data_IF_572344507206
#
_entry.id   IF_572344507206
#
_cell.length_a   1.000
_cell.length_b   1.000
_cell.length_c   1.000
_cell.angle_alpha   90.00
_cell.angle_beta   90.00
_cell.angle_gamma   90.00
#
_symmetry.space_group_name_H-M   'P 1'
#
loop_
_entity.id
_entity.type
_entity.pdbx_description
1 polymer ?
#
# COMPACT_ATOMS: atom_id res chain seq x y z
N UNK A 1 28.53 -43.14 -5.28
CA UNK A 1 27.63 -42.06 -4.47
C UNK A 1 26.53 -41.62 -5.73
N UNK A 2 25.17 -41.60 -5.46
CA UNK A 2 23.91 -41.34 -6.31
C UNK A 2 23.78 -39.26 -5.79
N UNK A 3 22.94 -38.56 -7.01
CA UNK A 3 23.15 -37.67 -6.68
C UNK A 3 22.69 -37.11 -5.80
N UNK A 4 20.99 -38.14 -5.78
CA UNK A 4 20.48 -37.62 -4.71
C UNK A 4 20.74 -38.45 -3.25
N UNK A 5 22.51 -39.19 -2.63
CA UNK A 5 22.32 -39.44 -2.04
C UNK A 5 23.46 -38.14 -1.24
N UNK A 6 24.24 -37.20 -2.32
CA UNK A 6 25.21 -35.91 -2.07
C UNK A 6 23.98 -35.11 -1.71
N UNK A 7 22.72 -34.87 -2.53
CA UNK A 7 21.57 -33.69 -1.81
C UNK A 7 21.45 -33.76 -0.42
N UNK A 8 20.75 -35.04 0.15
CA UNK A 8 20.63 -35.29 1.12
C UNK A 8 21.31 -35.04 2.36
N UNK A 9 22.77 -35.40 1.79
CA UNK A 9 24.24 -35.07 2.69
C UNK A 9 24.28 -33.39 2.98
N UNK A 10 24.16 -32.77 1.78
CA UNK A 10 23.83 -31.10 2.31
C UNK A 10 23.00 -31.09 2.91
N UNK A 11 22.09 -31.46 2.87
CA UNK A 11 20.73 -30.94 3.60
C UNK A 11 20.54 -30.94 5.23
N UNK A 12 21.64 -32.10 5.66
CA UNK A 12 21.68 -32.18 6.97
C UNK A 12 22.83 -31.21 7.26
N UNK A 13 23.96 -30.93 6.68
CA UNK A 13 24.80 -29.92 7.06
C UNK A 13 24.28 -28.55 6.81
N UNK A 14 23.99 -28.25 5.73
CA UNK A 14 24.07 -26.72 5.59
C UNK A 14 22.58 -25.90 6.82
N UNK A 15 21.56 -26.35 7.25
CA UNK A 15 21.41 -26.26 8.35
C UNK A 15 21.90 -25.38 9.35
N UNK A 16 23.68 -26.06 9.77
CA UNK A 16 24.37 -25.52 10.98
C UNK A 16 25.31 -24.78 9.98
N UNK A 17 25.65 -24.99 8.60
CA UNK A 17 26.42 -24.39 8.01
C UNK A 17 26.47 -22.96 8.39
N UNK A 18 25.90 -22.27 8.34
CA UNK A 18 25.53 -20.40 8.96
C UNK A 18 26.14 -20.10 10.34
N UNK A 19 26.15 -21.07 11.20
CA UNK A 19 26.34 -21.01 12.11
C UNK A 19 27.25 -21.54 13.14
N UNK A 20 28.31 -21.87 11.70
CA UNK A 20 29.34 -22.39 11.40
C UNK A 20 30.91 -21.19 11.00
N UNK A 21 30.15 -20.54 9.85
CA UNK A 21 30.81 -19.55 9.28
C UNK A 21 30.26 -18.10 9.74
N UNK A 22 31.48 -17.51 10.73
CA UNK A 22 30.81 -16.09 11.28
C UNK A 22 30.71 -15.10 10.18
N UNK A 23 30.10 -15.23 9.20
CA UNK A 23 30.24 -14.29 7.54
C UNK A 23 28.57 -14.44 7.61
N UNK A 24 28.26 -13.24 7.15
CA UNK A 24 26.80 -12.91 6.60
C UNK A 24 26.67 -13.49 6.09
N UNK A 25 26.16 -14.99 4.89
CA UNK A 25 25.85 -15.89 3.84
C UNK A 25 24.75 -15.99 3.94
N UNK A 26 23.98 -16.27 2.78
CA UNK A 26 23.21 -16.67 2.54
C UNK A 26 23.36 -18.30 1.82
N UNK A 27 22.53 -19.40 2.20
CA UNK A 27 22.79 -20.81 2.25
C UNK A 27 22.07 -20.71 1.43
N UNK A 28 21.79 -21.75 0.00
CA UNK A 28 20.63 -22.53 -0.30
C UNK A 28 20.88 -23.64 -1.48
N UNK A 29 20.31 -24.73 -1.63
CA UNK A 29 20.27 -26.17 -2.01
C UNK A 29 19.15 -25.84 -2.93
N UNK A 30 19.95 -26.03 -4.16
CA UNK A 30 18.81 -26.77 -5.58
C UNK A 30 19.05 -28.11 -6.04
N UNK A 31 17.93 -28.68 -6.37
CA UNK A 31 18.20 -29.50 -7.63
C UNK A 31 18.22 -29.25 -9.03
N UNK A 32 18.72 -30.04 -10.27
CA UNK A 32 18.25 -29.75 -11.45
C UNK A 32 16.96 -28.89 -11.88
N UNK A 33 15.94 -28.60 -11.15
CA UNK A 33 14.75 -27.59 -11.54
C UNK A 33 14.43 -26.87 -10.26
N UNK A 34 14.39 -27.05 -9.18
CA UNK A 34 13.98 -26.34 -8.19
C UNK A 34 14.72 -25.93 -7.02
N UNK A 35 14.62 -25.15 -6.07
CA UNK A 35 15.40 -24.52 -4.90
C UNK A 35 14.41 -25.82 -3.53
N UNK A 36 15.59 -26.62 -2.78
CA UNK A 36 15.26 -27.25 -1.83
C UNK A 36 15.23 -26.70 -0.85
N UNK A 37 16.37 -25.61 -0.37
CA UNK A 37 16.96 -25.39 0.68
C UNK A 37 16.87 -23.98 0.75
N UNK A 38 16.55 -23.31 1.43
CA UNK A 38 16.88 -21.47 1.30
C UNK A 38 17.05 -21.09 2.82
N UNK A 39 18.00 -20.52 3.33
CA UNK A 39 18.09 -19.67 4.49
C UNK A 39 18.95 -18.07 4.51
N UNK A 40 18.27 -17.16 4.76
CA UNK A 40 18.75 -15.91 4.38
C UNK A 40 19.89 -15.90 5.48
N UNK A 41 20.65 -14.90 5.36
CA UNK A 41 21.81 -14.05 5.80
C UNK A 41 21.24 -13.44 7.00
N UNK A 42 21.95 -12.76 7.77
CA UNK A 42 21.24 -11.86 8.87
C UNK A 42 21.16 -10.21 8.35
N UNK A 43 21.59 -9.77 7.57
CA UNK A 43 21.38 -8.67 7.05
C UNK A 43 21.13 -8.99 5.06
N UNK A 44 21.38 -10.20 5.02
CA UNK A 44 21.34 -10.21 3.31
C UNK A 44 20.17 -11.09 3.59
N UNK A 45 19.12 -10.67 2.58
CA UNK A 45 18.16 -11.52 2.21
C UNK A 45 17.56 -12.01 0.85
N UNK A 46 17.68 -12.21 -0.31
CA UNK A 46 18.10 -12.27 -2.17
C UNK A 46 16.22 -13.04 -2.09
N UNK A 47 15.78 -12.86 -1.08
CA UNK A 47 13.81 -13.71 -1.11
C UNK A 47 13.95 -14.67 -1.50
N UNK A 48 14.17 -15.89 -1.94
CA UNK A 48 14.40 -17.11 -2.45
C UNK A 48 13.48 -17.85 -1.34
N UNK A 49 12.45 -18.71 -2.11
CA UNK A 49 11.24 -19.83 -1.45
C UNK A 49 11.75 -20.95 -2.24
N UNK A 50 11.83 -21.88 -0.97
CA UNK A 50 11.71 -23.57 -0.94
C UNK A 50 10.94 -23.77 -2.07
N UNK A 51 11.21 -24.62 -3.69
CA UNK A 51 10.52 -25.17 -4.53
C UNK A 51 10.51 -23.76 -5.69
N UNK A 52 11.21 -22.60 -5.17
CA UNK A 52 11.12 -22.00 -6.44
C UNK A 52 11.85 -22.38 -7.93
N UNK A 53 11.58 -22.42 -8.70
CA UNK A 53 11.80 -22.81 -10.15
C UNK A 53 13.33 -22.02 -10.53
N UNK A 54 14.26 -22.78 -10.85
CA UNK A 54 15.55 -22.33 -11.57
C UNK A 54 15.42 -21.61 -13.16
N UNK A 55 15.72 -20.50 -13.67
CA UNK A 55 15.42 -19.83 -14.34
C UNK A 55 16.25 -19.70 -15.51
N UNK A 56 16.61 -19.67 -15.96
CA UNK A 56 17.93 -19.33 -17.57
C UNK A 56 18.16 -17.53 -17.20
N UNK A 57 19.28 -17.81 -16.57
CA UNK A 57 20.41 -15.97 -16.36
C UNK A 57 20.34 -16.30 -14.91
N UNK A 58 20.25 -16.78 -14.66
CA UNK A 58 20.05 -16.98 -13.05
C UNK A 58 21.37 -17.70 -12.94
N UNK A 59 22.67 -17.39 -11.38
CA UNK A 59 23.80 -18.08 -11.44
C UNK A 59 23.97 -19.37 -11.16
N UNK A 60 22.97 -19.76 -10.51
CA UNK A 60 22.65 -20.97 -9.70
C UNK A 60 22.25 -22.10 -11.21
N UNK A 61 21.10 -21.47 -12.19
CA UNK A 61 20.78 -22.18 -13.61
C UNK A 61 21.82 -22.24 -13.92
N UNK A 62 23.01 -21.31 -14.46
CA UNK A 62 23.69 -21.91 -15.65
C UNK A 62 24.74 -22.72 -14.43
N UNK A 63 25.31 -22.52 -13.28
CA UNK A 63 26.50 -23.04 -12.67
C UNK A 63 25.84 -24.98 -12.70
N UNK A 64 24.31 -25.35 -12.51
CA UNK A 64 23.81 -26.49 -12.76
C UNK A 64 23.77 -26.54 -14.79
N UNK A 65 23.51 -26.39 -14.93
CA UNK A 65 23.70 -26.52 -16.61
C UNK A 65 24.60 -26.12 -17.00
N UNK A 66 25.86 -25.62 -17.16
CA UNK A 66 27.42 -25.98 -17.55
C UNK A 66 28.32 -26.69 -16.35
N UNK A 67 27.72 -27.19 -15.52
CA UNK A 67 28.36 -28.18 -14.37
C UNK A 67 29.11 -27.59 -14.13
N UNK A 68 29.85 -26.37 -13.59
CA UNK A 68 30.72 -25.51 -13.33
C UNK A 68 30.64 -25.00 -11.87
N UNK A 69 31.82 -24.70 -11.25
CA UNK A 69 31.37 -23.69 -9.79
C UNK A 69 30.88 -21.88 -10.42
N UNK A 70 30.10 -21.66 -10.00
CA UNK A 70 30.05 -19.98 -10.33
C UNK A 70 30.35 -19.24 -9.38
N UNK A 71 30.91 -17.96 -9.71
CA UNK A 71 31.18 -17.40 -8.66
C UNK A 71 31.17 -15.68 -9.41
N UNK A 72 30.21 -14.62 -8.88
CA UNK A 72 30.41 -13.35 -9.47
C UNK A 72 29.96 -12.56 -7.81
N UNK A 73 30.85 -10.89 -8.23
CA UNK A 73 30.18 -10.05 -7.46
C UNK A 73 29.38 -9.61 -7.66
N UNK A 74 28.06 -9.10 -7.18
CA UNK A 74 27.71 -7.77 -7.39
C UNK A 74 28.16 -6.72 -6.73
N UNK A 75 28.35 -6.06 -7.76
CA UNK A 75 28.91 -4.29 -7.18
C UNK A 75 28.14 -3.82 -6.10
N UNK A 76 29.08 -3.10 -4.88
CA UNK A 76 28.13 -1.97 -3.86
C UNK A 76 27.18 -1.27 -4.59
N UNK A 77 27.53 -0.44 -5.82
CA UNK A 77 26.70 0.66 -6.42
C UNK A 77 25.36 -0.33 -6.88
N UNK A 78 25.44 -1.35 -8.20
CA UNK A 78 24.52 -1.96 -8.67
C UNK A 78 23.29 -1.90 -7.52
N UNK A 79 23.70 -3.30 -5.86
CA UNK A 79 22.83 -3.11 -5.20
C UNK A 79 22.14 -1.56 -4.59
N UNK A 80 22.89 -1.02 -4.28
CA UNK A 80 22.21 0.41 -3.69
C UNK A 80 21.48 1.48 -4.93
N UNK A 81 21.70 0.78 -6.56
CA UNK A 81 20.73 1.12 -7.02
C UNK A 81 19.26 0.67 -6.90
N UNK A 82 19.33 -1.00 -7.08
CA UNK A 82 18.10 -1.33 -6.60
C UNK A 82 17.18 -0.93 -5.87
N UNK A 83 18.07 -0.51 -4.16
CA UNK A 83 17.57 -0.44 -3.33
C UNK A 83 16.96 1.03 -3.73
N UNK A 84 17.61 1.85 -4.20
CA UNK A 84 16.84 3.21 -4.17
C UNK A 84 15.62 3.56 -5.39
N UNK A 85 16.03 2.37 -6.25
CA UNK A 85 14.51 2.34 -7.07
C UNK A 85 13.54 1.52 -6.85
N UNK A 86 13.57 0.46 -5.62
CA UNK A 86 12.65 0.16 -4.58
C UNK A 86 11.85 1.27 -3.68
N UNK A 87 13.09 1.52 -3.35
CA UNK A 87 12.53 3.26 -2.37
C UNK A 87 11.93 3.94 -3.09
N UNK A 88 12.48 4.67 -4.21
CA UNK A 88 11.68 5.66 -4.81
C UNK A 88 10.11 4.92 -5.71
N UNK A 89 10.03 3.76 -6.23
CA UNK A 89 8.36 3.46 -6.11
C UNK A 89 7.64 2.81 -5.20
N UNK A 90 8.23 2.57 -3.53
CA UNK A 90 7.29 2.88 -2.64
C UNK A 90 6.64 3.75 -2.38
N UNK A 91 7.82 5.38 -2.46
CA UNK A 91 7.56 6.89 -2.26
C UNK A 91 6.40 7.24 -3.11
N UNK A 92 6.44 6.81 -4.08
CA UNK A 92 5.84 7.09 -5.35
C UNK A 92 4.24 6.83 -5.52
N UNK A 93 4.35 5.13 -4.80
CA UNK A 93 2.70 4.77 -4.56
C UNK A 93 1.98 5.15 -3.28
N UNK A 94 2.87 5.29 -2.42
CA UNK A 94 2.52 6.25 -0.86
C UNK A 94 1.80 7.71 -1.05
N UNK A 95 2.54 8.66 -2.28
CA UNK A 95 2.09 9.78 -2.65
C UNK A 95 0.72 9.36 -3.73
N UNK A 96 0.92 8.04 -4.41
CA UNK A 96 -0.48 8.34 -4.99
C UNK A 96 -1.60 8.02 -3.82
N UNK A 97 -1.86 7.36 -2.96
CA UNK A 97 -2.27 7.05 -2.42
C UNK A 97 -3.36 8.33 -1.67
N UNK A 98 -2.09 9.13 -0.79
CA UNK A 98 -2.47 10.30 -0.12
C UNK A 98 -2.91 11.46 -1.50
N UNK A 99 -2.17 11.56 -2.31
CA UNK A 99 -3.33 12.21 -3.11
C UNK A 99 -4.74 11.40 -3.92
N UNK A 100 -5.04 10.36 -3.88
CA UNK A 100 -6.48 9.92 -4.07
C UNK A 100 -7.28 9.76 -2.84
N UNK A 101 -6.96 9.92 -1.47
CA UNK A 101 -7.29 10.33 -0.14
C UNK A 101 -7.90 11.89 0.07
N UNK A 102 -6.80 12.56 -0.85
CA UNK A 102 -6.87 13.93 -0.77
C UNK A 102 -8.29 14.69 -1.98
N UNK A 103 -8.21 13.80 -2.70
CA UNK A 103 -9.81 13.97 -3.69
C UNK A 103 -10.61 13.69 -3.21
N UNK A 104 -10.89 12.23 -2.39
CA UNK A 104 -12.03 12.12 -1.72
C UNK A 104 -12.46 13.60 -0.76
N UNK A 105 -11.50 13.46 0.22
CA UNK A 105 -11.82 14.51 0.96
C UNK A 105 -12.23 16.07 0.46
N UNK A 106 -11.96 16.55 -0.91
CA UNK A 106 -12.74 17.68 -1.58
C UNK A 106 -13.61 17.33 -2.07
N UNK A 107 -13.54 15.75 -2.37
CA UNK A 107 -15.60 15.51 -3.29
C UNK A 107 -16.40 15.90 -1.83
N UNK A 108 -15.97 15.38 -0.89
CA UNK A 108 -16.78 15.50 0.43
C UNK A 108 -17.20 17.15 0.64
N UNK A 109 -16.09 18.06 0.88
CA UNK A 109 -16.52 19.22 1.20
C UNK A 109 -17.25 19.65 -0.07
N UNK A 110 -17.17 19.48 -1.26
CA UNK A 110 -18.10 19.91 -2.79
C UNK A 110 -19.57 19.49 -2.38
N UNK A 111 -20.12 18.27 -1.53
CA UNK A 111 -20.78 17.50 -1.61
C UNK A 111 -21.71 18.53 -0.16
N UNK A 112 -20.98 18.69 1.18
CA UNK A 112 -21.55 19.26 2.08
C UNK A 112 -21.51 20.74 1.89
N UNK A 113 -21.33 21.46 0.71
CA UNK A 113 -21.30 22.66 0.39
C UNK A 113 -22.76 22.62 -0.55
N UNK A 114 -22.54 22.21 -0.88
CA UNK A 114 -23.61 21.80 -1.87
C UNK A 114 -25.05 21.77 -1.18
N UNK A 115 -25.26 20.73 -0.17
CA UNK A 115 -25.97 20.47 0.96
C UNK A 115 -26.45 22.09 1.76
N UNK A 116 -25.21 22.28 2.47
CA UNK A 116 -25.69 23.62 2.96
C UNK A 116 -26.37 24.90 2.06
N UNK A 117 -25.75 24.89 0.79
CA UNK A 117 -26.18 25.74 -0.06
C UNK A 117 -27.95 25.67 0.08
N UNK A 118 -28.12 24.37 -0.72
CA UNK A 118 -29.63 24.01 -0.22
C UNK A 118 -30.57 24.56 1.03
N UNK A 119 -29.84 24.25 2.16
CA UNK A 119 -30.30 24.32 3.83
C UNK A 119 -30.69 25.71 3.38
N UNK A 120 -29.61 27.03 2.97
CA UNK A 120 -29.92 28.54 3.11
C UNK A 120 -30.68 28.74 2.36
N UNK A 121 -31.38 28.31 1.22
CA UNK A 121 -32.20 28.68 -0.02
C UNK A 121 -33.70 28.53 0.98
N UNK A 122 -33.57 26.93 1.11
CA UNK A 122 -34.39 26.97 2.06
C UNK A 122 -35.01 27.92 3.23
N UNK A 123 -34.30 28.10 4.16
CA UNK A 123 -34.53 28.98 5.21
C UNK A 123 -34.92 30.40 4.97
N UNK A 124 -34.14 31.00 3.67
CA UNK A 124 -34.45 32.24 2.85
C UNK A 124 -35.86 32.09 2.50
N UNK A 125 -36.37 31.39 2.01
CA UNK A 125 -37.67 31.21 2.10
C UNK A 125 -38.64 30.77 3.14
N UNK A 126 -38.74 30.06 4.20
CA UNK A 126 -39.14 30.31 5.34
C UNK A 126 -39.12 31.92 6.19
N UNK A 127 -37.90 32.19 5.87
CA UNK A 127 -38.08 33.83 6.19
C UNK A 127 -39.04 34.85 5.46
N UNK A 128 -39.50 34.44 4.48
CA UNK A 128 -40.29 35.07 3.80
C UNK A 128 -41.80 34.85 4.02
N UNK A 129 -41.72 34.07 4.08
CA UNK A 129 -43.07 33.19 4.48
C UNK A 129 -43.24 34.03 6.10
N UNK A 130 -42.44 33.56 7.10
CA UNK A 130 -42.36 34.65 8.46
C UNK A 130 -43.19 35.59 8.57
N UNK A 131 -41.98 36.87 7.18
CA UNK A 131 -42.58 38.01 7.05
C UNK A 131 -43.98 38.23 6.48
N UNK A 132 -44.16 37.60 6.00
CA UNK A 132 -46.00 37.35 5.33
C UNK A 132 -46.85 37.16 6.48
N UNK A 133 -46.57 36.63 6.98
CA UNK A 133 -47.34 35.54 8.51
C UNK A 133 -47.55 36.84 9.42
N UNK A 134 -46.47 37.59 9.41
CA UNK A 134 -45.98 38.54 10.75
C UNK A 134 -46.98 40.18 10.26
N UNK A 135 -46.91 40.32 8.95
CA UNK A 135 -47.70 41.20 8.44
C UNK A 135 -49.56 40.64 8.52
N UNK A 136 -49.86 39.43 7.99
CA UNK A 136 -51.11 39.08 8.08
C UNK A 136 -51.77 39.17 10.36
N UNK A 137 -50.65 38.67 10.51
CA UNK A 137 -50.89 39.29 12.39
C UNK A 137 -51.31 40.57 12.59
N UNK A 138 -50.01 41.63 12.23
CA UNK A 138 -50.34 43.00 12.11
C UNK A 138 -51.54 43.38 11.67
N UNK A 139 -52.00 43.54 10.44
CA UNK A 139 -53.05 43.26 10.21
C UNK A 139 -54.75 42.82 10.87
N UNK A 140 -54.19 41.97 10.93
CA UNK A 140 -55.46 41.48 11.86
C UNK A 140 -56.11 41.79 13.77
N UNK A 141 -54.42 42.59 14.05
CA UNK A 141 -54.29 42.81 15.45
C UNK A 141 -55.14 44.74 15.22
N UNK A 142 -54.70 45.15 14.31
CA UNK A 142 -55.50 46.87 13.85
C UNK A 142 -56.61 46.09 13.21
N UNK A 143 -57.60 45.46 12.96
CA UNK A 143 -58.55 45.07 12.75
C UNK A 143 -59.44 45.02 13.79
N UNK A 144 -58.78 44.79 14.87
CA UNK A 144 -59.39 43.84 16.35
C UNK A 144 -59.39 45.30 17.21
N UNK A 145 -58.48 45.87 17.27
CA UNK A 145 -58.32 47.12 18.00
C UNK A 145 -59.47 48.21 17.18
N UNK A 146 -59.70 48.20 15.62
CA UNK A 146 -60.79 49.13 15.40
C UNK A 146 -62.31 48.36 15.83
N UNK A 147 -62.61 47.43 15.76
CA UNK A 147 -63.53 46.72 16.43
C UNK A 147 -64.10 46.90 17.53
N UNK A 148 -62.93 47.45 18.89
CA UNK A 148 -62.85 47.39 19.90
C UNK A 148 -63.47 48.73 20.46
N UNK A 149 -62.65 49.96 19.50
CA UNK A 149 -63.49 51.35 19.35
C UNK A 149 -64.89 51.34 18.91
N UNK A 150 -65.51 50.36 18.46
CA UNK A 150 -66.94 51.01 17.86
C UNK A 150 -68.00 50.31 18.58
N UNK A 151 -67.39 49.91 20.05
CA UNK A 151 -68.23 49.54 21.07
C UNK A 151 -68.21 50.20 22.08
#
# INVERSE_FOLDING_TARGET
>A
MEKEEIINAFLKVVPVLKDMLLDDIVVSVADTTKVLYYRPGDTIDIKANVGDKLSPGEPLYEAIKDGKTYSSTISKELNEIRKLAQLSNQSSEKVSQSLSETNKYIRNIFKVISEAQSISEGQAASTQEMNATLEEITTSAQTLTEISKTK
#
